data_IF_420262694971
#
_entry.id   IF_420262694971
#
_cell.length_a   1.000
_cell.length_b   1.000
_cell.length_c   1.000
_cell.angle_alpha   90.00
_cell.angle_beta   90.00
_cell.angle_gamma   90.00
#
_symmetry.space_group_name_H-M   'P 1'
#
loop_
_entity.id
_entity.type
_entity.pdbx_description
1 polymer ?
#
# COMPACT_ATOMS: atom_id res chain seq x y z
N UNK A 1 13.72 -1.94 -19.62
CA UNK A 1 13.45 -1.96 -17.96
C UNK A 1 12.88 -2.45 -17.40
N UNK A 2 13.04 -3.48 -16.60
CA UNK A 2 12.41 -4.92 -15.50
C UNK A 2 12.60 -4.45 -14.20
N UNK A 3 11.40 -5.38 -13.41
CA UNK A 3 11.31 -5.32 -11.69
C UNK A 3 11.62 -6.39 -11.95
N UNK A 4 12.47 -6.51 -10.46
CA UNK A 4 12.49 -7.64 -9.63
C UNK A 4 12.36 -7.40 -8.28
N UNK A 5 11.09 -8.35 -7.69
CA UNK A 5 10.79 -8.45 -6.81
C UNK A 5 10.94 -8.89 -5.32
N UNK A 6 10.50 -9.12 -4.20
CA UNK A 6 11.02 -9.65 -3.45
C UNK A 6 9.93 -10.72 -3.02
N UNK A 7 9.37 -11.54 -2.21
CA UNK A 7 8.61 -12.27 -1.93
C UNK A 7 7.18 -11.31 -1.67
N UNK A 8 7.87 -10.02 -1.06
CA UNK A 8 6.59 -9.75 -0.44
C UNK A 8 5.89 -8.42 -1.14
N UNK A 9 6.90 -8.43 -2.83
CA UNK A 9 6.03 -7.52 -4.06
C UNK A 9 7.24 -6.10 -3.81
N UNK A 10 7.78 -5.99 -2.84
CA UNK A 10 8.84 -5.04 -3.15
C UNK A 10 9.81 -4.97 -4.14
N UNK A 11 10.84 -3.93 -4.85
CA UNK A 11 11.05 -4.07 -5.90
C UNK A 11 12.60 -4.32 -5.20
N UNK A 12 13.67 -5.52 -5.55
CA UNK A 12 14.77 -5.23 -4.60
C UNK A 12 16.00 -4.78 -6.29
N UNK A 13 16.24 -5.03 -7.30
CA UNK A 13 16.31 -4.70 -8.53
C UNK A 13 15.78 -4.23 -9.73
N UNK A 14 16.65 -3.12 -10.53
CA UNK A 14 16.18 -2.76 -11.74
C UNK A 14 16.88 -3.53 -13.02
N UNK A 15 16.34 -3.62 -13.88
CA UNK A 15 17.63 -4.17 -14.63
C UNK A 15 17.19 -3.38 -16.09
N UNK A 16 18.07 -3.38 -16.58
CA UNK A 16 17.94 -2.69 -18.15
C UNK A 16 17.35 -3.44 -19.39
N UNK A 17 17.23 -2.89 -20.96
CA UNK A 17 17.04 -4.33 -21.98
C UNK A 17 17.94 -4.84 -22.45
N UNK A 18 19.21 -5.25 -21.56
CA UNK A 18 20.28 -5.91 -21.60
C UNK A 18 20.28 -6.95 -20.50
N UNK A 19 19.63 -6.95 -19.62
CA UNK A 19 19.67 -7.49 -18.46
C UNK A 19 20.91 -7.05 -17.23
N UNK A 20 21.48 -5.96 -17.70
CA UNK A 20 22.27 -5.44 -16.46
C UNK A 20 21.54 -4.76 -15.15
N UNK A 21 22.23 -4.48 -14.38
CA UNK A 21 21.29 -4.28 -13.07
C UNK A 21 21.35 -2.76 -12.95
N UNK A 22 20.94 -1.83 -12.99
CA UNK A 22 20.67 -0.17 -13.14
C UNK A 22 20.95 0.01 -11.34
N UNK A 23 19.74 -0.83 -10.37
CA UNK A 23 19.76 -0.21 -9.19
C UNK A 23 19.65 -1.68 -9.04
N UNK A 24 19.94 -1.18 -7.02
CA UNK A 24 18.94 -2.18 -6.14
C UNK A 24 18.98 -1.79 -5.06
N UNK A 25 17.67 -2.23 -4.66
CA UNK A 25 17.46 -1.33 -3.03
C UNK A 25 17.32 -2.82 -1.82
N UNK A 26 17.36 -1.96 -0.57
CA UNK A 26 17.23 -2.42 0.27
C UNK A 26 16.36 -1.85 1.31
N UNK A 27 15.88 -2.70 2.23
CA UNK A 27 14.23 -2.33 3.00
C UNK A 27 14.66 -3.26 4.24
N UNK A 28 14.02 -2.29 5.25
CA UNK A 28 13.85 -2.66 6.60
C UNK A 28 12.19 -3.24 6.23
N UNK A 29 12.29 -3.95 7.90
CA UNK A 29 10.42 -5.03 7.78
C UNK A 29 9.63 -3.78 7.53
N UNK A 30 9.78 -3.01 7.54
CA UNK A 30 8.42 -1.50 7.74
C UNK A 30 8.91 -0.67 6.32
N UNK A 31 9.43 -1.23 5.70
CA UNK A 31 9.80 -0.49 4.32
C UNK A 31 10.52 0.71 4.49
N UNK A 32 11.19 0.89 5.49
CA UNK A 32 12.42 1.67 5.37
C UNK A 32 13.80 1.58 4.41
N UNK A 33 13.74 2.74 3.70
CA UNK A 33 14.71 2.27 2.61
C UNK A 33 16.15 2.35 3.34
N UNK A 34 16.86 1.54 3.19
CA UNK A 34 18.10 0.91 3.75
C UNK A 34 19.29 1.37 3.05
N UNK A 35 19.51 1.00 1.72
CA UNK A 35 19.99 1.19 1.22
C UNK A 35 19.77 1.16 -0.72
N UNK A 36 20.16 2.32 -1.52
CA UNK A 36 19.63 2.77 -2.91
C UNK A 36 20.98 2.68 -3.32
N UNK A 37 21.49 1.66 -4.39
CA UNK A 37 22.23 1.53 -5.55
C UNK A 37 21.72 2.03 -6.92
N UNK A 38 22.21 2.89 -7.13
CA UNK A 38 22.09 3.48 -8.70
C UNK A 38 20.95 5.20 -8.70
N UNK A 39 20.05 5.40 -9.75
CA UNK A 39 19.64 6.62 -9.91
C UNK A 39 18.62 7.21 -10.36
N UNK A 40 17.63 5.75 -10.69
CA UNK A 40 16.89 5.67 -11.29
C UNK A 40 15.86 6.35 -10.72
N UNK A 41 14.69 7.15 -11.05
CA UNK A 41 13.59 7.87 -10.13
C UNK A 41 12.48 6.96 -10.55
N UNK A 42 11.63 5.87 -9.54
CA UNK A 42 10.37 4.83 -10.22
C UNK A 42 9.05 5.12 -8.70
N UNK A 43 8.10 5.14 -8.92
CA UNK A 43 7.41 4.90 -7.71
C UNK A 43 7.04 3.85 -7.26
N UNK A 44 7.27 2.49 -7.41
CA UNK A 44 7.12 1.28 -7.67
C UNK A 44 8.23 0.47 -6.50
N UNK A 45 8.26 1.03 -5.72
CA UNK A 45 9.22 0.57 -4.39
C UNK A 45 8.92 -0.43 -3.50
N UNK A 46 8.52 -0.48 -2.09
CA UNK A 46 8.31 -0.78 -1.33
C UNK A 46 6.83 -1.35 -1.48
N UNK A 47 6.19 -2.88 -1.25
CA UNK A 47 5.46 -3.70 -1.94
C UNK A 47 4.72 -2.95 -4.00
N UNK A 48 5.80 -2.23 -4.01
CA UNK A 48 5.69 -1.98 -5.26
C UNK A 48 4.75 -2.60 -6.75
N UNK A 49 5.16 -4.17 -6.15
CA UNK A 49 4.28 -5.20 -7.38
C UNK A 49 2.84 -5.48 -6.95
N UNK A 50 2.60 -4.88 -6.05
CA UNK A 50 1.25 -4.82 -5.51
C UNK A 50 0.29 -3.54 -5.89
N UNK A 51 1.22 -2.42 -6.57
CA UNK A 51 0.38 -1.43 -6.78
C UNK A 51 0.73 0.06 -5.58
N UNK A 52 1.63 -0.60 -4.49
CA UNK A 52 1.80 0.85 -3.40
C UNK A 52 2.65 1.60 -4.24
N UNK A 53 2.48 2.75 -3.87
CA UNK A 53 3.68 4.19 -4.71
C UNK A 53 4.05 4.69 -3.67
N UNK A 54 5.60 5.44 -4.09
CA UNK A 54 6.42 5.98 -3.06
C UNK A 54 6.30 7.37 -4.10
N UNK A 55 6.12 8.28 -2.87
CA UNK A 55 6.26 9.79 -3.40
C UNK A 55 7.44 10.13 -3.13
N UNK A 56 7.47 11.50 -3.71
CA UNK A 56 9.42 11.74 -3.86
C UNK A 56 9.26 13.02 -2.48
N UNK A 57 8.52 12.49 -1.65
CA UNK A 57 8.39 12.86 0.11
C UNK A 57 8.78 11.74 0.98
N UNK A 58 8.80 10.24 0.54
CA UNK A 58 8.93 9.34 1.05
C UNK A 58 7.93 8.63 1.50
N UNK A 59 6.58 9.03 1.33
CA UNK A 59 5.51 8.35 2.12
C UNK A 59 4.69 7.53 0.90
N UNK A 60 4.61 6.56 1.40
CA UNK A 60 4.19 5.62 0.50
C UNK A 60 2.22 5.80 0.24
N UNK A 61 1.60 5.70 -0.93
CA UNK A 61 0.73 5.73 -1.28
C UNK A 61 -0.15 4.25 -1.54
N UNK A 62 -0.85 3.81 -0.71
CA UNK A 62 -1.59 2.64 -0.41
C UNK A 62 -3.04 3.14 -0.70
N UNK A 63 -2.97 3.95 -1.75
CA UNK A 63 -4.37 4.09 -2.12
C UNK A 63 -5.50 4.52 -1.34
N UNK A 64 -6.05 3.83 0.03
CA UNK A 64 -7.01 4.27 0.69
C UNK A 64 -5.94 5.22 1.99
N UNK A 65 -5.18 4.99 2.11
CA UNK A 65 -4.25 5.50 3.33
C UNK A 65 -2.37 5.91 2.79
N UNK A 66 -2.44 7.12 3.41
CA UNK A 66 -0.46 7.57 3.29
C UNK A 66 0.27 6.57 4.42
N UNK A 67 1.33 5.99 4.03
CA UNK A 67 2.32 5.32 5.06
C UNK A 67 3.71 5.88 4.92
N UNK A 68 3.67 6.45 6.45
CA UNK A 68 5.29 6.54 6.85
C UNK A 68 6.24 5.53 7.44
N UNK A 69 6.93 4.86 6.50
CA UNK A 69 8.00 3.72 6.76
C UNK A 69 8.70 4.24 8.03
N UNK A 70 9.35 5.20 8.26
CA UNK A 70 10.00 5.95 8.97
C UNK A 70 9.24 6.25 11.01
N UNK A 71 7.36 6.05 10.93
CA UNK A 71 7.27 6.18 11.71
C UNK A 71 6.23 4.70 11.93
N UNK A 72 6.55 4.07 11.03
CA UNK A 72 5.92 2.24 10.95
C UNK A 72 4.52 2.39 10.87
N UNK A 73 3.66 3.36 10.58
CA UNK A 73 2.41 3.50 11.05
C UNK A 73 1.97 4.61 9.24
N UNK A 74 0.24 4.24 9.32
CA UNK A 74 -0.14 4.85 8.24
C UNK A 74 -0.49 6.22 9.21
N UNK A 75 -0.48 7.63 8.53
CA UNK A 75 -0.64 8.96 8.99
C UNK A 75 -2.07 9.49 8.69
N UNK A 76 -3.09 8.59 8.07
CA UNK A 76 -4.63 8.79 8.33
C UNK A 76 -5.45 7.29 9.01
N UNK A 77 -6.34 7.86 9.70
CA UNK A 77 -6.85 7.17 10.27
C UNK A 77 -7.82 5.80 9.41
N UNK A 78 -7.62 4.70 9.50
CA UNK A 78 -8.77 4.02 9.09
C UNK A 78 -9.94 3.89 8.79
N UNK A 79 -10.69 3.60 7.58
CA UNK A 79 -11.65 3.62 7.78
C UNK A 79 -12.96 2.52 8.32
N UNK A 80 -11.59 1.52 8.64
CA UNK A 80 -12.82 0.04 9.56
C UNK A 80 -12.14 0.39 10.71
N UNK A 81 -13.37 0.09 11.86
CA UNK A 81 -13.42 0.12 13.19
C UNK A 81 -12.35 -0.66 13.87
N UNK A 82 -12.82 -1.81 13.43
CA UNK A 82 -11.93 -2.90 13.94
C UNK A 82 -12.72 -4.15 14.32
N UNK A 83 -12.26 -5.41 14.90
CA UNK A 83 -13.00 -6.06 15.24
C UNK A 83 -13.03 -6.07 16.55
N UNK A 84 -14.25 -6.63 17.14
CA UNK A 84 -14.00 -7.39 18.62
C UNK A 84 -13.19 -8.56 19.30
N UNK A 85 -13.24 -9.49 18.43
CA UNK A 85 -12.11 -10.50 18.49
C UNK A 85 -10.91 -10.33 17.94
N UNK A 86 -10.21 -8.95 17.45
CA UNK A 86 -8.91 -9.10 17.48
C UNK A 86 -8.79 -7.47 18.11
N UNK A 87 -7.91 -7.20 19.30
CA UNK A 87 -7.89 -6.15 19.86
C UNK A 87 -6.50 -5.44 19.10
N UNK A 88 -6.10 -5.85 18.47
CA UNK A 88 -5.40 -5.15 17.45
C UNK A 88 -5.27 -4.24 16.58
N UNK A 89 -6.87 -4.79 15.92
CA UNK A 89 -7.43 -4.23 14.88
C UNK A 89 -8.35 -2.58 15.33
N UNK A 90 -8.14 -2.54 16.40
CA UNK A 90 -8.71 -1.19 17.26
C UNK A 90 -7.65 -0.06 16.77
N UNK A 91 -6.13 -0.51 16.36
CA UNK A 91 -5.22 0.91 16.25
C UNK A 91 -5.42 1.01 14.84
N UNK A 92 -6.49 1.38 14.63
CA UNK A 92 -7.01 2.18 13.29
C UNK A 92 -5.51 3.22 12.53
N UNK A 93 -4.14 2.87 13.01
CA UNK A 93 -2.97 3.57 11.93
C UNK A 93 -1.87 2.65 12.02
N UNK A 94 -2.34 1.06 12.69
CA UNK A 94 -1.17 0.37 12.65
C UNK A 94 -0.97 -0.17 11.22
N UNK A 95 0.21 -0.22 10.34
CA UNK A 95 0.60 -1.55 10.02
C UNK A 95 0.25 -2.13 10.10
N UNK A 96 -0.23 -3.44 8.92
CA UNK A 96 -0.75 -4.93 9.40
C UNK A 96 -0.88 -5.33 10.56
N UNK A 97 -1.18 -4.62 11.58
CA UNK A 97 -1.17 -5.23 13.20
C UNK A 97 0.20 -5.59 13.75
N UNK A 98 0.88 -4.87 13.00
CA UNK A 98 2.53 -5.22 14.15
C UNK A 98 3.13 -5.86 13.37
N UNK A 99 2.72 -6.93 12.66
CA UNK A 99 3.77 -8.35 11.89
C UNK A 99 3.85 -7.80 10.63
N UNK A 100 5.07 -6.88 10.11
CA UNK A 100 4.96 -6.52 8.39
C UNK A 100 6.05 -8.00 7.69
N UNK A 101 6.86 -8.77 8.90
CA UNK A 101 7.41 -9.98 8.55
C UNK A 101 6.47 -10.97 7.95
N UNK A 102 5.04 -11.22 8.44
CA UNK A 102 3.92 -11.81 7.74
C UNK A 102 3.28 -11.49 6.85
N UNK A 103 3.18 -10.35 6.75
CA UNK A 103 1.75 -9.62 5.90
C UNK A 103 1.92 -8.60 5.63
N UNK A 104 1.32 -7.72 4.44
CA UNK A 104 1.58 -6.53 3.56
C UNK A 104 -0.36 -5.98 3.57
N UNK A 105 0.00 -4.92 3.36
CA UNK A 105 -1.67 -4.12 3.53
C UNK A 105 -1.60 -3.59 2.24
N UNK A 106 -1.37 -3.45 0.75
CA UNK A 106 -2.03 -2.86 -0.83
C UNK A 106 -2.79 -1.91 -0.91
N UNK A 107 -3.66 -2.31 0.02
CA UNK A 107 -5.08 -1.41 -0.19
C UNK A 107 -5.19 -0.32 0.80
N UNK A 108 -3.94 -0.22 1.81
CA UNK A 108 -4.43 0.44 3.25
C UNK A 108 -5.69 0.36 3.82
N UNK A 109 -6.24 -0.62 4.09
CA UNK A 109 -7.25 -1.04 4.83
C UNK A 109 -7.34 -2.42 5.40
N UNK A 110 -6.53 -3.73 4.74
CA UNK A 110 -6.32 -4.78 6.13
C UNK A 110 -5.22 -5.58 5.87
N UNK A 111 -4.60 -6.06 7.08
CA UNK A 111 -3.43 -7.39 6.39
C UNK A 111 -3.67 -7.97 5.48
N UNK A 112 -2.98 -8.51 4.47
CA UNK A 112 -2.57 -9.75 3.63
C UNK A 112 -1.75 -10.47 3.83
N UNK A 113 -1.68 -11.51 3.82
CA UNK A 113 -1.11 -12.49 3.55
C UNK A 113 -0.09 -12.37 2.28
N UNK A 114 1.22 -12.88 2.21
CA UNK A 114 1.48 -12.57 0.81
C UNK A 114 1.80 -14.70 0.87
N UNK A 115 0.69 -14.90 0.51
CA UNK A 115 0.73 -16.33 -0.20
C UNK A 115 0.82 -16.66 -1.69
N UNK A 116 2.28 -16.72 -2.13
CA UNK A 116 2.14 -17.43 -3.56
C UNK A 116 0.81 -17.98 -4.09
N UNK A 117 0.30 -17.44 -4.85
CA UNK A 117 -0.70 -17.97 -6.00
C UNK A 117 -2.37 -17.82 -5.47
N UNK A 118 -2.28 -17.04 -4.22
CA UNK A 118 -3.87 -16.53 -3.66
C UNK A 118 -3.86 -15.26 -3.52
N UNK A 119 -3.58 -14.63 -4.83
CA UNK A 119 -4.12 -13.13 -4.62
C UNK A 119 -5.79 -13.52 -4.30
N UNK A 120 -5.92 -12.49 -3.01
CA UNK A 120 -7.06 -12.64 -2.59
C UNK A 120 -7.99 -11.53 -3.12
N UNK A 121 -8.76 -11.91 -4.44
CA UNK A 121 -9.35 -11.71 -5.52
C UNK A 121 -9.81 -10.18 -5.50
N UNK A 122 -9.26 -9.53 -6.66
CA UNK A 122 -10.14 -8.12 -6.48
C UNK A 122 -11.12 -8.03 -5.77
N UNK A 123 -12.03 -9.31 -6.36
CA UNK A 123 -13.56 -9.39 -5.83
C UNK A 123 -13.85 -9.75 -4.09
N UNK A 124 -13.31 -10.56 -3.75
CA UNK A 124 -12.97 -10.72 -1.99
C UNK A 124 -13.00 -9.63 -1.49
N UNK A 125 -11.96 -8.80 -1.94
CA UNK A 125 -11.30 -7.41 -1.08
C UNK A 125 -12.51 -6.13 -1.06
N UNK A 126 -12.56 -6.05 -2.69
CA UNK A 126 -13.73 -5.15 -2.80
C UNK A 126 -15.49 -5.72 -1.92
N UNK A 127 -15.66 -6.81 -2.15
CA UNK A 127 -16.67 -7.41 -0.97
C UNK A 127 -16.64 -7.29 0.24
N UNK A 128 -15.20 -7.83 0.94
CA UNK A 128 -15.18 -7.26 2.28
C UNK A 128 -15.24 -5.68 2.03
N UNK A 129 -14.70 -5.07 1.45
CA UNK A 129 -14.57 -3.28 1.64
C UNK A 129 -15.97 -2.80 1.39
N UNK A 130 -16.98 -3.57 0.71
CA UNK A 130 -18.41 -3.21 0.50
C UNK A 130 -19.20 -3.44 1.63
N UNK A 131 -18.68 -4.71 2.17
CA UNK A 131 -19.62 -5.05 3.70
C UNK A 131 -19.08 -3.98 5.00
N UNK A 132 -18.16 -4.25 4.86
CA UNK A 132 -17.41 -3.17 6.48
C UNK A 132 -17.05 -1.59 6.07
N UNK A 133 -17.48 -1.41 5.24
CA UNK A 133 -17.68 0.44 5.04
C UNK A 133 -19.07 0.87 5.69
N UNK A 134 -19.22 1.60 6.60
CA UNK A 134 -20.13 2.09 6.86
C UNK A 134 -21.41 2.25 6.32
N UNK A 135 -22.90 2.17 6.50
CA UNK A 135 -23.87 3.03 5.13
C UNK A 135 -23.49 4.38 4.68
N UNK A 136 -22.88 5.43 5.62
CA UNK A 136 -22.72 6.63 5.64
C UNK A 136 -21.59 6.63 4.44
N UNK A 137 -20.80 5.94 3.84
CA UNK A 137 -19.64 6.10 3.03
C UNK A 137 -20.29 5.33 1.75
N UNK A 138 -21.15 4.19 2.01
CA UNK A 138 -21.90 3.75 0.77
C UNK A 138 -22.70 5.10 0.40
N UNK A 139 -23.21 6.30 0.78
CA UNK A 139 -24.17 7.25 0.38
C UNK A 139 -23.24 8.12 -0.47
N UNK A 140 -21.77 8.48 0.24
CA UNK A 140 -21.30 9.40 -0.68
C UNK A 140 -20.28 8.95 -2.03
N UNK A 141 -19.97 7.95 -1.91
CA UNK A 141 -19.77 7.40 -2.93
C UNK A 141 -21.08 6.95 -4.30
N UNK A 142 -22.25 6.72 -4.05
CA UNK A 142 -23.19 6.88 -4.78
C UNK A 142 -23.89 7.97 -5.38
N UNK A 143 -23.32 9.39 -5.00
CA UNK A 143 -23.28 10.67 -5.63
C UNK A 143 -21.84 10.61 -6.34
N UNK A 144 -21.92 10.45 -8.02
CA UNK A 144 -21.02 10.62 -9.00
C UNK A 144 -19.61 9.94 -9.31
N UNK A 145 -19.57 8.60 -9.81
CA UNK A 145 -18.01 8.87 -10.56
C UNK A 145 -17.46 9.82 -11.76
N UNK A 146 -18.43 11.06 -11.88
CA UNK A 146 -18.30 12.23 -13.05
C UNK A 146 -18.44 13.44 -12.95
N UNK A 147 -18.15 13.83 -12.02
CA UNK A 147 -18.15 15.62 -11.12
C UNK A 147 -17.37 16.10 -11.57
N UNK A 148 -16.70 16.63 -13.00
CA UNK A 148 -15.60 18.29 -13.09
C UNK A 148 -15.65 18.74 -11.66
N UNK A 149 -14.66 19.05 -11.71
CA UNK A 149 -14.82 20.15 -10.40
C UNK A 149 -14.15 21.16 -10.71
N UNK A 150 -15.01 21.80 -11.20
CA UNK A 150 -15.10 23.79 -11.68
C UNK A 150 -14.58 24.25 -10.41
N UNK A 151 -13.55 24.77 -10.03
CA UNK A 151 -13.16 25.85 -9.06
C UNK A 151 -12.79 26.76 -9.04
N UNK A 152 -13.76 27.80 -9.39
CA UNK A 152 -13.54 29.32 -9.32
C UNK A 152 -12.69 29.44 -8.17
N UNK A 153 -11.72 29.80 -7.81
CA UNK A 153 -11.30 30.56 -7.06
C UNK A 153 -10.99 32.09 -6.87
N UNK A 154 -11.80 32.41 -5.90
CA UNK A 154 -12.08 34.12 -5.19
C UNK A 154 -10.78 35.14 -5.90
#
# INVERSE_FOLDING_TARGET
MSYHADTRGSTTLLTDEHGRVTDRYTYGLYGELKAHEGRTKQPFCYNGRDGVMTDPNGLYYMRARYYHPGLKRFLNRDVLQGDMTDGQTFNRFAYVNGDPIGFIDPLGLMKCKDEKGKSQTRTEIMEIVRETLSPEVKKIKKLDPMQKWDIEVP
#
